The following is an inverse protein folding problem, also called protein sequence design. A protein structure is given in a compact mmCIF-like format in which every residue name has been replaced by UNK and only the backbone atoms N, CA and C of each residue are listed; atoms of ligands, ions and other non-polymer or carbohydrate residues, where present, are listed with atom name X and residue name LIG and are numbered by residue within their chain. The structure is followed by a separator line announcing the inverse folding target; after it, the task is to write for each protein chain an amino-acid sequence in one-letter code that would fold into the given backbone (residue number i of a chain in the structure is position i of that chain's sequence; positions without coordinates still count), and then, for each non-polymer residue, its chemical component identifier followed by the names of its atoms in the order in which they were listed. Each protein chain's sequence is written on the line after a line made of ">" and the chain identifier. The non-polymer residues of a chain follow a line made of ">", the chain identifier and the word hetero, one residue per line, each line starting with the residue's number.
data_IF_349681833922
#
_entry.id   IF_349681833922
#
_cell.length_a   1.000
_cell.length_b   1.000
_cell.length_c   1.000
_cell.angle_alpha   90.00
_cell.angle_beta   90.00
_cell.angle_gamma   90.00
#
_symmetry.space_group_name_H-M   'P 1'
#
loop_
_entity.id
_entity.type
_entity.pdbx_description
1 polymer ?
#
# COMPACT_ATOMS: atom_id res chain seq x y z
N UNK A 1 -7.92 -4.81 -18.22
CA UNK A 1 -7.63 -2.99 -17.75
C UNK A 1 -9.01 -2.88 -17.22
N UNK A 2 -8.60 -2.39 -15.44
CA UNK A 2 -9.62 -2.13 -14.60
C UNK A 2 -9.68 -0.76 -14.68
N UNK A 3 -10.89 -0.39 -14.47
CA UNK A 3 -11.61 0.59 -14.42
C UNK A 3 -11.50 1.44 -12.97
N UNK A 4 -10.54 2.71 -12.88
CA UNK A 4 -10.14 3.15 -10.91
C UNK A 4 -10.91 4.39 -11.30
N UNK A 5 -11.31 4.18 -10.45
CA UNK A 5 -12.70 5.45 -10.08
C UNK A 5 -11.40 6.64 -9.26
N UNK A 6 -11.95 8.09 -10.49
CA UNK A 6 -10.92 9.09 -10.16
C UNK A 6 -10.33 9.15 -8.61
N UNK A 7 -9.80 9.80 -7.71
CA UNK A 7 -9.58 10.50 -6.46
C UNK A 7 -9.79 9.17 -4.98
N UNK A 8 -9.44 7.92 -5.97
CA UNK A 8 -9.76 6.72 -5.03
C UNK A 8 -8.80 6.09 -4.53
N UNK A 9 -7.46 6.72 -4.27
CA UNK A 9 -6.48 5.85 -2.96
C UNK A 9 -6.55 5.04 -2.22
N UNK A 10 -7.67 4.67 -1.55
CA UNK A 10 -8.07 3.87 -0.04
C UNK A 10 -8.32 2.66 -1.50
N UNK A 11 -8.85 2.62 -2.98
CA UNK A 11 -9.10 1.58 -4.01
C UNK A 11 -7.83 1.03 -4.54
N UNK A 12 -6.71 1.85 -4.04
CA UNK A 12 -5.50 1.77 -4.87
C UNK A 12 -4.15 0.62 -3.70
N UNK A 13 -3.89 -0.86 -4.29
CA UNK A 13 -3.39 -1.60 -3.08
C UNK A 13 -2.03 -0.60 -3.06
N UNK A 14 -1.66 0.37 -4.13
CA UNK A 14 0.25 0.86 -4.26
C UNK A 14 -0.27 2.10 -3.31
N UNK A 15 -1.12 2.70 -3.23
CA UNK A 15 -1.39 3.79 -2.02
C UNK A 15 -1.82 3.65 -0.88
N UNK A 16 -3.01 2.63 -0.33
CA UNK A 16 -3.13 2.27 0.76
C UNK A 16 -2.23 1.18 1.39
N UNK A 17 -1.29 1.20 0.48
CA UNK A 17 -0.29 -0.13 1.03
C UNK A 17 1.07 0.09 0.89
N UNK A 18 1.35 -0.63 -0.37
CA UNK A 18 2.95 -0.16 -0.54
C UNK A 18 3.88 0.83 -0.46
N UNK A 19 3.15 2.13 -1.08
CA UNK A 19 4.01 3.46 -0.54
C UNK A 19 4.26 3.26 1.32
N UNK A 20 3.27 3.41 1.98
CA UNK A 20 3.16 3.81 2.99
C UNK A 20 4.31 2.49 4.00
N UNK A 21 4.60 0.78 3.77
CA UNK A 21 5.28 0.20 3.99
C UNK A 21 6.69 0.52 3.44
N UNK A 22 6.98 0.49 2.44
CA UNK A 22 8.26 1.10 1.79
C UNK A 22 9.01 2.24 1.93
N UNK A 23 8.16 3.36 2.47
CA UNK A 23 8.64 4.64 3.34
C UNK A 23 9.04 4.40 4.57
N UNK A 24 8.46 3.80 4.97
CA UNK A 24 8.46 2.93 6.67
C UNK A 24 9.96 2.09 6.97
N UNK A 25 10.37 1.21 5.24
CA UNK A 25 11.67 0.68 5.81
C UNK A 25 12.48 1.20 5.01
N UNK A 26 12.61 2.35 4.08
CA UNK A 26 13.34 2.60 3.21
C UNK A 26 14.34 4.57 4.30
N UNK A 27 13.44 5.38 5.26
CA UNK A 27 13.52 6.11 6.26
C UNK A 27 13.32 5.94 7.64
N UNK A 28 13.78 4.64 7.92
CA UNK A 28 13.60 3.86 9.13
C UNK A 28 14.59 4.50 10.10
N UNK A 29 16.09 5.26 9.22
CA UNK A 29 17.17 5.68 9.64
C UNK A 29 17.87 7.01 8.60
N UNK A 30 18.52 7.19 8.77
CA UNK A 30 18.68 8.37 8.18
C UNK A 30 19.36 8.20 6.90
N UNK A 31 19.07 8.73 5.61
CA UNK A 31 19.63 8.65 4.62
C UNK A 31 21.19 9.02 4.37
N UNK A 32 22.00 8.17 4.01
CA UNK A 32 23.63 8.84 3.59
C UNK A 32 23.94 9.37 2.00
N UNK A 33 23.42 9.02 1.14
CA UNK A 33 23.88 9.04 0.14
C UNK A 33 23.14 8.36 -0.80
N UNK A 34 23.11 8.76 -2.29
CA UNK A 34 21.67 7.93 -3.07
C UNK A 34 22.05 6.74 -3.29
N UNK A 35 23.10 6.36 -3.28
CA UNK A 35 23.28 4.73 -3.09
C UNK A 35 22.82 3.94 -1.99
N UNK A 36 22.96 4.49 -1.20
CA UNK A 36 22.51 3.90 -0.02
C UNK A 36 20.66 3.84 0.07
N UNK A 37 20.25 5.49 -0.75
CA UNK A 37 18.70 5.43 -1.09
C UNK A 37 18.06 4.26 -2.00
N UNK A 38 19.11 3.78 -3.10
CA UNK A 38 18.42 3.08 -4.39
C UNK A 38 18.67 1.44 -3.11
N UNK A 39 19.89 1.54 -2.92
CA UNK A 39 19.71 -0.49 -1.90
C UNK A 39 18.75 -0.33 -0.82
N UNK A 40 18.30 0.54 0.17
CA UNK A 40 17.38 0.34 0.59
C UNK A 40 15.87 0.26 0.15
N UNK A 41 15.37 0.81 -1.50
CA UNK A 41 14.16 0.43 -1.84
C UNK A 41 14.59 -0.97 -2.93
N UNK A 42 15.62 -1.15 -3.05
CA UNK A 42 15.68 -2.91 -3.08
C UNK A 42 15.38 -3.22 -2.36
N UNK A 43 16.13 -3.14 -1.30
CA UNK A 43 15.81 -4.15 0.32
C UNK A 43 14.69 -4.54 0.95
N UNK A 44 14.16 -3.15 0.33
CA UNK A 44 12.63 -2.88 0.95
C UNK A 44 11.42 -3.41 0.12
N UNK A 45 11.82 -3.44 -0.98
CA UNK A 45 11.01 -4.30 -2.16
C UNK A 45 11.12 -5.53 -1.86
N UNK A 46 12.42 -6.36 -1.36
CA UNK A 46 12.68 -8.02 -1.16
C UNK A 46 12.16 -8.09 0.36
N UNK A 47 12.09 -7.14 0.87
CA UNK A 47 11.52 -7.50 2.62
C UNK A 47 10.14 -7.34 2.12
N UNK A 48 9.51 -6.37 1.65
CA UNK A 48 7.93 -6.99 1.49
C UNK A 48 7.75 -7.82 0.66
N UNK A 49 8.08 -8.02 -0.21
CA UNK A 49 8.30 -9.64 -1.33
C UNK A 49 8.06 -10.74 -0.37
N UNK A 50 9.27 -11.13 0.24
CA UNK A 50 9.30 -12.35 1.09
C UNK A 50 8.51 -12.38 2.32
N UNK A 51 7.70 -11.59 2.63
CA UNK A 51 7.01 -11.69 3.94
C UNK A 51 5.73 -12.50 3.73
N UNK A 52 5.65 -13.61 4.45
CA UNK A 52 4.95 -14.77 4.09
C UNK A 52 3.11 -14.22 4.43
N UNK A 53 2.39 -14.27 3.40
CA UNK A 53 0.97 -14.06 3.54
C UNK A 53 0.70 -12.39 3.24
N UNK A 54 1.53 -12.00 3.03
CA UNK A 54 1.17 -10.45 2.62
C UNK A 54 1.01 -9.83 1.81
N UNK A 55 0.33 -10.32 0.46
CA UNK A 55 -0.43 -10.36 -0.98
C UNK A 55 -1.66 -10.66 -0.43
N UNK A 56 -1.99 -12.01 0.58
CA UNK A 56 -3.41 -12.31 1.09
C UNK A 56 -3.56 -11.74 1.68
N UNK A 57 -2.89 -10.47 2.63
CA UNK A 57 -3.37 -9.69 3.11
C UNK A 57 -4.04 -8.67 2.60
N UNK A 58 -3.27 -8.14 1.83
CA UNK A 58 -3.62 -7.05 0.70
C UNK A 58 -4.64 -7.21 -0.04
N UNK A 59 -5.20 -8.65 -0.43
CA UNK A 59 -6.00 -9.06 -1.18
C UNK A 59 -7.84 -9.00 -0.43
N UNK A 60 -7.47 -9.06 0.77
CA UNK A 60 -8.19 -9.23 1.83
C UNK A 60 -8.72 -7.85 2.12
N UNK A 61 -7.90 -6.32 2.97
CA UNK A 61 -7.93 -5.63 2.66
C UNK A 61 -8.28 -5.02 1.84
N UNK A 62 -8.31 -5.51 0.56
CA UNK A 62 -9.08 -4.93 -0.94
C UNK A 62 -10.50 -5.08 -1.28
N UNK A 63 -10.79 -6.13 -0.79
CA UNK A 63 -12.15 -6.63 -0.87
C UNK A 63 -12.92 -5.40 0.26
N UNK A 64 -12.77 -6.15 2.15
CA UNK A 64 -13.37 -4.85 2.76
C UNK A 64 -13.63 -3.74 2.34
N UNK A 65 -12.30 -3.05 1.48
CA UNK A 65 -12.36 -1.56 1.29
C UNK A 65 -13.01 -1.43 0.55
N UNK A 66 -13.48 -2.47 -0.87
CA UNK A 66 -14.45 -2.06 -1.85
C UNK A 66 -16.08 -2.16 -1.33
N UNK A 67 -16.18 -3.63 -0.33
CA UNK A 67 -17.49 -3.73 0.39
C UNK A 67 -17.75 -2.32 1.00
N UNK A 68 -16.77 -1.63 1.71
CA UNK A 68 -16.88 -0.51 1.88
C UNK A 68 -17.57 0.69 1.51
N UNK A 69 -16.69 1.24 0.63
CA UNK A 69 -16.93 1.84 -0.60
C UNK A 69 -18.58 1.56 -1.26
N UNK A 70 -19.04 0.51 -1.43
CA UNK A 70 -20.12 -0.03 -1.98
C UNK A 70 -21.21 0.41 -0.74
N UNK A 71 -20.93 0.13 0.63
CA UNK A 71 -21.79 0.69 1.57
C UNK A 71 -22.03 1.94 1.74
N UNK A 72 -21.22 3.13 1.48
CA UNK A 72 -21.57 4.36 1.89
C UNK A 72 -21.87 5.05 0.04
N UNK A 73 -21.75 4.21 -0.78
CA UNK A 73 -22.64 4.52 -2.22
C UNK A 73 -21.30 5.47 -2.76
N UNK A 74 -20.31 5.10 -2.50
CA UNK A 74 -18.75 5.62 -2.96
C UNK A 74 -18.97 6.82 -2.31
N UNK A 75 -19.53 7.14 -1.21
CA UNK A 75 -18.65 8.48 -0.21
C UNK A 75 -17.43 7.70 0.55
N UNK A 76 -16.50 8.32 1.38
CA UNK A 76 -15.78 8.27 2.01
C UNK A 76 -16.26 7.08 3.11
N UNK A 77 -15.26 5.90 3.69
CA UNK A 77 -15.56 4.67 4.46
C UNK A 77 -14.24 4.53 5.15
N UNK A 78 -13.41 5.51 5.70
CA UNK A 78 -12.14 5.02 6.51
C UNK A 78 -12.58 4.96 7.81
N UNK A 79 -14.28 5.01 8.14
CA UNK A 79 -14.34 5.08 9.55
C UNK A 79 -14.89 3.30 9.74
N UNK A 80 -14.93 2.56 8.30
CA UNK A 80 -15.66 1.50 8.55
C UNK A 80 -14.64 0.39 7.91
N UNK A 81 -13.31 0.80 8.50
CA UNK A 81 -12.13 -0.21 8.19
C UNK A 81 -11.02 -0.89 9.15
#
# INVERSE_FOLDING_TARGET
>A
MALWPARSPDLNSVDFFLWGQLKSLVYATPIQNEEDLRNRIIDGYKRIRNTPGIFERVRQSMERRVEACIMTAGGHFQQLL
#
